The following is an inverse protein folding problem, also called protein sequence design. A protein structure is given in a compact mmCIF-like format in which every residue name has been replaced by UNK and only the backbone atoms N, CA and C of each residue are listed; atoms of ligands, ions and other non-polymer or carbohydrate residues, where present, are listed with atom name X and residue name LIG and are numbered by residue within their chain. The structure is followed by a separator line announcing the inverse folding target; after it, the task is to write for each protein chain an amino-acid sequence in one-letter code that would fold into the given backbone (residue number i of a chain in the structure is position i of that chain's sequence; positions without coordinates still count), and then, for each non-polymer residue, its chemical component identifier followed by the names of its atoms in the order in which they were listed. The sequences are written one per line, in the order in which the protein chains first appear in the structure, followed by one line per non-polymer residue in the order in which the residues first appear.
data_IF_868002461705
#
_entry.id   IF_868002461705
#
_cell.length_a   1.000
_cell.length_b   1.000
_cell.length_c   1.000
_cell.angle_alpha   90.00
_cell.angle_beta   90.00
_cell.angle_gamma   90.00
#
_symmetry.space_group_name_H-M   'P 1'
#
loop_
_entity.id
_entity.type
_entity.pdbx_description
1 polymer ?
#
# COMPACT_ATOMS: atom_id res chain seq x y z
N UNK A 1 26.13 -17.77 -49.93
CA UNK A 1 25.74 -16.58 -50.11
C UNK A 1 24.09 -16.89 -50.10
N UNK A 2 23.55 -16.02 -49.35
CA UNK A 2 23.32 -15.55 -48.00
C UNK A 2 22.07 -15.39 -47.95
N UNK A 3 21.03 -16.01 -46.87
CA UNK A 3 20.22 -15.37 -46.45
C UNK A 3 20.01 -15.20 -45.00
N UNK A 4 19.66 -14.17 -44.25
CA UNK A 4 19.38 -13.11 -43.06
C UNK A 4 18.38 -14.03 -42.28
N UNK A 5 18.76 -14.73 -41.63
CA UNK A 5 18.20 -14.99 -40.23
C UNK A 5 17.13 -13.95 -39.96
N UNK A 6 15.30 -14.05 -39.51
CA UNK A 6 14.76 -13.19 -39.18
C UNK A 6 15.26 -13.26 -37.57
N UNK A 7 15.18 -12.20 -36.42
CA UNK A 7 15.06 -12.37 -34.98
C UNK A 7 13.59 -12.06 -34.69
N UNK A 8 13.04 -12.54 -33.66
CA UNK A 8 12.06 -12.14 -32.56
C UNK A 8 12.40 -11.57 -31.89
N UNK A 9 12.48 -10.54 -31.12
CA UNK A 9 12.65 -10.22 -29.54
C UNK A 9 13.14 -9.03 -29.23
N UNK A 10 12.01 -7.88 -29.27
CA UNK A 10 12.12 -6.68 -28.63
C UNK A 10 10.95 -6.32 -28.13
N UNK A 11 9.86 -6.89 -26.47
CA UNK A 11 8.88 -5.96 -26.56
C UNK A 11 9.17 -5.31 -25.11
N UNK A 12 9.21 -3.99 -25.44
CA UNK A 12 9.83 -2.87 -24.40
C UNK A 12 8.67 -2.34 -23.76
N UNK A 13 8.69 -3.06 -22.90
CA UNK A 13 8.08 -3.26 -21.50
C UNK A 13 8.14 -1.96 -20.96
N UNK A 14 7.57 -0.69 -21.23
CA UNK A 14 7.49 0.58 -20.45
C UNK A 14 7.20 0.15 -18.80
N UNK A 15 7.96 0.86 -18.00
CA UNK A 15 7.39 1.30 -16.38
C UNK A 15 6.32 1.94 -16.42
N UNK A 16 5.12 1.92 -15.37
CA UNK A 16 4.06 2.31 -14.93
C UNK A 16 4.60 3.40 -14.42
N UNK A 17 5.31 4.42 -14.76
CA UNK A 17 5.21 5.21 -13.91
C UNK A 17 3.73 6.47 -13.42
N UNK A 18 3.15 6.05 -12.59
CA UNK A 18 2.29 6.66 -12.19
C UNK A 18 2.40 7.35 -11.12
N UNK A 19 3.15 8.55 -10.57
CA UNK A 19 3.76 9.91 -9.87
C UNK A 19 4.15 10.74 -10.59
N UNK A 20 2.76 11.67 -10.58
CA UNK A 20 3.76 13.26 -11.16
C UNK A 20 3.03 14.07 -10.58
N UNK A 21 3.08 14.82 -9.33
CA UNK A 21 2.88 15.64 -8.44
C UNK A 21 2.55 17.28 -9.13
N UNK A 22 1.68 17.84 -9.59
CA UNK A 22 1.64 19.05 -10.29
C UNK A 22 1.80 19.84 -9.04
N UNK A 23 3.27 20.92 -9.57
CA UNK A 23 3.34 21.67 -8.37
C UNK A 23 2.39 23.24 -8.77
N UNK A 24 1.64 22.96 -7.12
CA UNK A 24 1.39 24.44 -6.96
C UNK A 24 2.44 25.69 -6.56
N UNK A 25 2.57 26.31 -6.78
CA UNK A 25 3.88 27.53 -6.63
C UNK A 25 2.87 28.61 -5.76
N UNK A 26 3.79 28.72 -5.07
CA UNK A 26 2.96 30.15 -4.04
C UNK A 26 3.80 30.52 -2.49
N UNK A 27 4.42 31.63 -3.17
CA UNK A 27 5.06 32.93 -2.50
C UNK A 27 4.49 33.30 -1.69
N UNK A 28 4.54 33.63 -0.67
CA UNK A 28 4.96 35.14 0.12
C UNK A 28 5.44 34.55 2.05
N UNK A 29 6.76 35.06 2.14
CA UNK A 29 7.39 35.96 3.57
C UNK A 29 7.40 35.33 4.75
N UNK A 30 8.31 34.00 4.94
CA UNK A 30 8.91 35.11 6.48
C UNK A 30 7.84 34.57 7.49
N UNK A 31 8.10 33.95 8.52
CA UNK A 31 8.92 33.31 10.38
C UNK A 31 9.41 32.29 10.01
N UNK A 32 11.05 32.66 11.05
CA UNK A 32 11.94 31.64 10.57
C UNK A 32 11.63 30.79 11.78
N UNK A 33 11.04 28.98 10.83
CA UNK A 33 10.51 27.82 11.55
C UNK A 33 12.29 27.22 12.70
N UNK A 34 11.93 26.77 13.70
CA UNK A 34 12.98 25.89 14.35
C UNK A 34 13.23 24.62 13.60
N UNK A 35 14.82 24.54 12.92
CA UNK A 35 15.03 23.40 11.95
C UNK A 35 15.07 22.33 12.14
N UNK A 36 15.07 22.14 13.21
CA UNK A 36 14.88 20.51 14.07
C UNK A 36 13.69 20.08 13.71
N UNK A 37 12.44 20.54 13.75
CA UNK A 37 10.99 19.36 13.44
C UNK A 37 11.21 19.05 11.64
N UNK A 38 11.07 19.95 11.24
CA UNK A 38 11.13 19.85 9.69
C UNK A 38 11.86 18.90 9.20
N UNK A 39 13.15 18.47 10.04
CA UNK A 39 13.97 17.47 8.91
C UNK A 39 13.20 15.95 9.40
N UNK A 40 12.68 15.89 10.59
CA UNK A 40 12.44 14.85 11.58
C UNK A 40 10.92 14.14 10.59
N UNK A 41 10.22 15.30 10.68
CA UNK A 41 8.73 15.06 10.04
C UNK A 41 8.85 14.13 8.39
N UNK A 42 10.32 15.27 7.72
CA UNK A 42 10.42 14.78 6.26
C UNK A 42 10.82 12.86 6.64
N UNK A 43 11.35 12.71 7.74
CA UNK A 43 11.98 11.57 7.63
C UNK A 43 10.71 10.27 7.48
N UNK A 44 10.09 10.78 9.16
CA UNK A 44 8.97 9.97 9.29
C UNK A 44 7.79 9.75 7.99
N UNK A 45 7.55 10.64 7.43
CA UNK A 45 6.65 10.52 6.05
C UNK A 45 7.22 9.68 5.13
N UNK A 46 8.60 10.05 5.07
CA UNK A 46 9.70 8.84 4.46
C UNK A 46 9.50 7.92 4.70
N UNK A 47 9.56 7.49 5.64
CA UNK A 47 9.37 6.12 6.54
C UNK A 47 7.74 5.28 5.65
N UNK A 48 6.85 5.99 6.45
CA UNK A 48 5.72 5.22 5.96
C UNK A 48 5.62 5.34 4.73
N UNK A 49 5.79 5.60 3.55
CA UNK A 49 5.61 5.89 1.87
C UNK A 49 6.52 4.22 1.65
N UNK A 50 7.67 4.16 2.46
CA UNK A 50 8.51 3.42 2.32
C UNK A 50 7.99 1.98 2.53
N UNK A 51 7.72 1.72 3.78
CA UNK A 51 6.56 0.57 4.08
C UNK A 51 5.63 0.33 3.65
N UNK A 52 4.61 1.32 3.04
CA UNK A 52 4.06 1.03 1.99
C UNK A 52 4.27 0.37 0.64
N UNK A 53 5.11 0.82 -0.27
CA UNK A 53 5.73 0.33 -0.90
C UNK A 53 6.35 -1.17 -1.03
N UNK A 54 7.08 -1.23 0.46
CA UNK A 54 7.57 -2.58 0.79
C UNK A 54 6.31 -3.61 0.80
N UNK A 55 5.43 -3.39 1.46
CA UNK A 55 3.55 -4.03 1.66
C UNK A 55 3.28 -4.38 0.12
N UNK A 56 2.80 -3.35 -0.67
CA UNK A 56 2.43 -3.69 -1.82
C UNK A 56 3.81 -4.27 -2.48
N UNK A 57 4.92 -4.23 -2.51
CA UNK A 57 5.89 -5.09 -3.20
C UNK A 57 5.82 -6.75 -3.17
N UNK A 58 5.85 -6.92 -1.48
CA UNK A 58 5.62 -8.01 -0.96
C UNK A 58 4.30 -8.52 -1.14
N UNK A 59 3.31 -7.95 -1.08
CA UNK A 59 1.62 -8.54 -1.77
C UNK A 59 1.74 -8.50 -3.26
N UNK A 60 2.57 -7.97 -3.81
CA UNK A 60 2.05 -8.57 -5.49
C UNK A 60 3.08 -9.41 -5.80
N UNK A 61 4.03 -9.98 -4.95
CA UNK A 61 5.01 -10.64 -5.39
C UNK A 61 4.69 -12.18 -5.36
N UNK A 62 3.63 -12.08 -3.67
CA UNK A 62 3.13 -13.32 -3.33
C UNK A 62 1.88 -13.45 -4.47
N UNK A 63 1.17 -13.06 -4.62
CA UNK A 63 -0.15 -13.21 -5.68
C UNK A 63 0.16 -13.60 -6.92
N UNK A 64 1.43 -12.74 -7.60
CA UNK A 64 1.79 -13.59 -8.62
C UNK A 64 2.22 -14.78 -8.68
N UNK A 65 2.82 -15.11 -7.50
CA UNK A 65 3.45 -16.46 -7.36
C UNK A 65 2.07 -17.68 -7.73
N UNK A 66 0.76 -17.22 -6.92
CA UNK A 66 0.15 -18.21 -6.78
C UNK A 66 -1.02 -18.03 -8.09
N UNK A 67 -0.67 -16.37 -8.94
CA UNK A 67 -1.16 -16.67 -10.33
C UNK A 67 -0.90 -17.43 -11.47
N UNK A 68 0.98 -17.73 -11.27
CA UNK A 68 1.76 -17.97 -12.20
C UNK A 68 1.28 -19.96 -11.50
N UNK A 69 1.55 -20.10 -10.68
CA UNK A 69 1.29 -21.74 -10.30
C UNK A 69 -0.07 -22.23 -10.79
N UNK A 70 -1.25 -21.09 -10.48
CA UNK A 70 -2.69 -21.58 -10.85
C UNK A 70 -2.64 -22.07 -12.56
N UNK A 71 -2.30 -21.03 -13.00
CA UNK A 71 -2.25 -20.56 -14.69
C UNK A 71 -1.04 -21.81 -15.49
N UNK A 72 -0.22 -22.32 -14.46
CA UNK A 72 0.51 -23.31 -15.24
C UNK A 72 0.03 -24.80 -14.75
N UNK A 73 -1.07 -25.02 -13.88
CA UNK A 73 -1.56 -26.17 -13.76
C UNK A 73 -0.52 -27.00 -12.57
N UNK A 74 -0.52 -25.95 -11.85
CA UNK A 74 1.28 -26.93 -10.66
C UNK A 74 0.31 -26.67 -9.43
N UNK A 75 0.65 -27.60 -8.52
CA UNK A 75 0.10 -27.51 -7.26
C UNK A 75 0.71 -25.75 -6.59
N UNK A 76 0.01 -25.44 -5.80
CA UNK A 76 -0.25 -23.76 -5.73
C UNK A 76 -0.59 -23.71 -4.15
N UNK A 77 -0.99 -24.60 -3.30
CA UNK A 77 -1.18 -24.68 -1.91
C UNK A 77 -0.18 -24.30 -0.96
N UNK A 78 0.77 -24.11 -1.43
CA UNK A 78 1.83 -23.24 -0.70
C UNK A 78 1.97 -21.82 -0.90
N UNK A 79 2.05 -21.46 -2.03
CA UNK A 79 1.14 -20.08 -2.35
C UNK A 79 0.85 -19.12 -1.83
N UNK A 80 -0.90 -20.17 -2.44
CA UNK A 80 -1.68 -19.49 -1.13
C UNK A 80 -1.67 -19.32 0.23
N UNK A 81 -1.44 -20.64 0.43
CA UNK A 81 -0.82 -20.22 1.93
C UNK A 81 -0.19 -19.05 2.38
N UNK A 82 1.20 -18.94 1.75
CA UNK A 82 2.45 -17.95 1.78
C UNK A 82 1.34 -16.65 1.63
N UNK A 83 0.61 -16.39 0.85
CA UNK A 83 -0.26 -15.36 0.84
C UNK A 83 -0.62 -14.70 1.93
N UNK A 84 -1.38 -16.01 2.31
CA UNK A 84 -2.77 -15.62 3.44
C UNK A 84 -2.18 -15.30 4.81
N UNK A 85 -0.64 -15.78 4.74
CA UNK A 85 0.30 -15.81 6.20
C UNK A 85 0.02 -14.38 5.81
N UNK A 86 0.64 -13.63 4.46
CA UNK A 86 1.28 -12.57 5.13
C UNK A 86 0.09 -11.50 5.52
N UNK A 87 -1.00 -11.41 4.82
CA UNK A 87 -2.19 -11.02 4.60
C UNK A 87 -2.48 -10.84 6.17
N UNK A 88 -2.96 -11.89 6.57
CA UNK A 88 -3.29 -12.06 8.29
C UNK A 88 -1.81 -11.54 9.23
N UNK A 89 -0.79 -11.64 8.80
CA UNK A 89 0.44 -11.28 9.94
C UNK A 89 0.20 -9.60 9.70
N UNK A 90 0.90 -9.19 8.55
CA UNK A 90 1.55 -7.94 8.18
C UNK A 90 0.52 -7.07 8.11
N UNK A 91 -0.55 -7.28 7.17
CA UNK A 91 -1.14 -6.53 6.19
C UNK A 91 -1.80 -5.99 7.26
N UNK A 92 -2.68 -6.68 7.91
CA UNK A 92 -3.86 -6.38 8.84
C UNK A 92 -3.24 -5.48 10.13
N UNK A 93 -2.19 -6.03 10.84
CA UNK A 93 -1.48 -5.40 11.54
C UNK A 93 -0.98 -4.13 11.82
N UNK A 94 -0.51 -3.57 10.14
CA UNK A 94 -0.73 -2.45 9.18
C UNK A 94 -2.18 -1.80 9.31
N UNK A 95 -3.24 -2.07 9.08
CA UNK A 95 -4.58 -2.01 8.62
C UNK A 95 -4.98 -1.33 10.30
N UNK A 96 -4.81 -2.05 11.48
CA UNK A 96 -5.50 -2.04 12.30
C UNK A 96 -5.11 -0.90 13.32
N UNK A 97 -3.74 -0.65 12.89
CA UNK A 97 -2.98 0.50 12.94
C UNK A 97 -3.62 1.92 12.82
N UNK A 98 -3.47 2.43 11.56
CA UNK A 98 -4.45 2.63 10.61
C UNK A 98 -5.65 2.87 11.64
N UNK A 99 -6.26 2.47 11.54
CA UNK A 99 -7.11 2.36 12.67
C UNK A 99 -7.61 2.89 13.74
N UNK A 100 -6.69 2.29 14.67
CA UNK A 100 -6.80 2.86 15.82
C UNK A 100 -5.70 4.18 16.03
N UNK A 101 -5.26 5.13 14.57
CA UNK A 101 -4.48 6.37 14.92
C UNK A 101 -4.92 7.04 14.05
N UNK A 102 -4.74 7.22 12.46
CA UNK A 102 -4.77 7.71 11.94
C UNK A 102 -6.72 7.81 11.67
N UNK A 103 -7.40 7.08 11.39
CA UNK A 103 -8.90 7.46 11.59
C UNK A 103 -9.41 7.75 12.82
N UNK A 104 -9.04 7.36 14.00
CA UNK A 104 -9.94 8.17 14.84
C UNK A 104 -9.04 10.07 15.03
N UNK A 105 -7.73 10.14 14.25
CA UNK A 105 -7.73 11.64 14.40
C UNK A 105 -8.69 12.15 13.36
N UNK A 106 -8.74 11.49 12.30
CA UNK A 106 -10.04 11.61 10.90
C UNK A 106 -11.10 12.02 11.49
N UNK A 107 -11.34 11.05 12.46
CA UNK A 107 -12.96 11.14 12.63
C UNK A 107 -12.94 12.62 14.06
N UNK A 108 -11.65 12.88 14.50
CA UNK A 108 -11.79 14.17 15.54
C UNK A 108 -11.77 15.61 14.44
N UNK A 109 -11.23 15.39 12.90
CA UNK A 109 -11.12 16.60 12.78
C UNK A 109 -12.40 16.79 11.39
N UNK A 110 -13.67 15.83 11.84
CA UNK A 110 -14.93 15.81 11.21
C UNK A 110 -14.55 14.76 9.62
N UNK A 111 -13.63 14.36 9.13
CA UNK A 111 -13.80 13.65 8.18
C UNK A 111 -14.42 12.54 7.86
N UNK A 112 -15.52 12.00 8.59
CA UNK A 112 -16.62 10.49 9.67
C UNK A 112 -16.82 10.04 8.19
N UNK A 113 -17.19 10.48 6.88
CA UNK A 113 -17.42 10.15 5.85
C UNK A 113 -16.35 9.19 5.01
N UNK A 114 -15.03 9.74 4.96
CA UNK A 114 -13.77 9.28 4.29
C UNK A 114 -13.55 7.66 5.03
N UNK A 115 -13.72 8.26 6.66
CA UNK A 115 -13.12 7.28 7.13
C UNK A 115 -14.15 5.33 7.49
N UNK A 116 -15.79 6.31 7.13
CA UNK A 116 -16.39 5.48 6.73
C UNK A 116 -16.10 4.29 5.50
N UNK A 117 -15.89 5.21 4.51
CA UNK A 117 -15.46 4.84 3.20
C UNK A 117 -14.48 3.51 3.25
N UNK A 118 -13.10 4.32 4.58
CA UNK A 118 -12.22 3.56 4.65
C UNK A 118 -12.11 1.98 4.97
N UNK A 119 -13.12 2.19 6.05
CA UNK A 119 -13.46 0.98 7.01
C UNK A 119 -13.75 -0.24 6.15
N UNK A 120 -14.92 0.66 4.99
CA UNK A 120 -15.81 -0.63 4.02
C UNK A 120 -14.57 -1.28 2.85
N UNK A 121 -13.40 -0.32 2.53
CA UNK A 121 -12.27 -1.01 1.73
C UNK A 121 -11.98 -2.14 3.14
N UNK A 122 -11.48 -2.07 4.39
CA UNK A 122 -11.02 -2.94 5.13
C UNK A 122 -11.95 -4.32 5.06
N UNK A 123 -13.24 -3.64 5.77
CA UNK A 123 -13.99 -5.16 5.40
C UNK A 123 -13.98 -5.63 4.23
N UNK A 124 -13.80 -5.45 3.17
CA UNK A 124 -13.65 -5.84 2.22
C UNK A 124 -12.69 -6.93 1.81
N UNK A 125 -11.67 -6.38 2.09
CA UNK A 125 -10.29 -7.06 1.88
C UNK A 125 -10.38 -8.14 3.06
N UNK A 126 -10.65 -8.28 4.49
CA UNK A 126 -11.42 -9.66 5.36
C UNK A 126 -11.41 -10.35 4.51
N UNK A 127 -13.43 -10.06 3.58
CA UNK A 127 -13.64 -10.64 3.05
C UNK A 127 -13.15 -11.70 1.72
N UNK A 128 -12.00 -10.66 1.48
CA UNK A 128 -11.01 -11.95 0.30
C UNK A 128 -10.02 -12.49 0.59
N UNK A 129 -9.43 -11.87 1.94
CA UNK A 129 -8.79 -13.16 2.32
C UNK A 129 -9.23 -14.30 2.56
N UNK A 130 -10.54 -14.20 3.20
CA UNK A 130 -11.65 -15.44 3.45
C UNK A 130 -11.48 -16.27 2.00
N UNK A 131 -12.27 -15.03 1.14
CA UNK A 131 -12.18 -16.14 -0.53
C UNK A 131 -11.21 -17.04 -0.55
N UNK A 132 -9.95 -16.15 -0.56
CA UNK A 132 -8.47 -16.71 -1.06
C UNK A 132 -8.37 -18.12 -0.15
N UNK A 133 -8.48 -17.53 1.03
CA UNK A 133 -8.53 -19.37 2.29
C UNK A 133 -9.26 -20.00 2.02
N UNK A 134 -10.54 -20.18 1.72
CA UNK A 134 -11.38 -20.77 1.45
C UNK A 134 -11.93 -21.20 -0.19
N UNK A 135 -11.07 -21.06 -0.83
CA UNK A 135 -11.78 -20.96 -2.39
C UNK A 135 -11.80 -22.66 -2.37
N UNK A 136 -13.11 -22.77 -2.96
CA UNK A 136 -12.78 -24.26 -4.18
C UNK A 136 -11.55 -25.20 -5.01
N UNK A 137 -11.04 -23.89 -5.76
CA UNK A 137 -10.25 -23.89 -6.75
C UNK A 137 -9.04 -23.18 -7.05
N UNK A 138 -8.08 -23.59 -7.46
CA UNK A 138 -7.15 -22.26 -7.35
C UNK A 138 -7.03 -21.13 -8.27
N UNK A 139 -8.35 -21.41 -9.29
CA UNK A 139 -9.09 -19.89 -10.31
C UNK A 139 -9.48 -19.23 -9.21
N UNK A 140 -10.16 -19.84 -8.80
CA UNK A 140 -11.28 -18.87 -7.44
C UNK A 140 -10.38 -18.11 -6.51
N UNK A 141 -9.14 -18.51 -5.98
CA UNK A 141 -8.13 -17.78 -4.87
C UNK A 141 -7.29 -17.28 -6.01
N UNK A 142 -6.68 -17.33 -7.11
CA UNK A 142 -6.43 -16.21 -8.13
C UNK A 142 -7.04 -15.21 -8.30
N UNK A 143 -8.27 -15.02 -8.78
CA UNK A 143 -9.55 -13.78 -8.81
C UNK A 143 -9.51 -13.22 -7.59
N UNK A 144 -9.35 -13.81 -6.29
CA UNK A 144 -9.46 -13.01 -5.19
C UNK A 144 -8.28 -12.48 -4.93
N UNK A 145 -7.43 -13.06 -5.04
CA UNK A 145 -6.22 -12.31 -4.87
C UNK A 145 -5.74 -11.43 -5.70
N UNK A 146 -6.19 -11.46 -6.59
CA UNK A 146 -6.05 -10.37 -7.97
C UNK A 146 -6.83 -8.97 -7.28
N UNK A 147 -8.18 -9.42 -7.26
CA UNK A 147 -9.72 -8.39 -6.45
C UNK A 147 -8.50 -7.54 -5.31
N UNK A 148 -8.15 -8.49 -4.67
CA UNK A 148 -7.72 -7.91 -2.84
C UNK A 148 -6.89 -7.03 -3.67
N UNK A 149 -5.45 -7.48 -4.37
CA UNK A 149 -4.39 -6.40 -4.49
C UNK A 149 -4.67 -4.77 -5.31
N UNK A 150 -5.39 -5.18 -6.60
CA UNK A 150 -6.31 -3.90 -6.47
C UNK A 150 -7.34 -3.06 -5.52
N UNK A 151 -7.60 -3.56 -4.78
CA UNK A 151 -8.19 -3.14 -3.55
C UNK A 151 -7.34 -2.60 -2.49
N UNK A 152 -6.65 -3.08 -2.60
CA UNK A 152 -4.99 -3.02 -1.57
C UNK A 152 -4.68 -1.36 -2.24
N UNK A 153 -3.87 -1.03 -3.43
CA UNK A 153 -3.33 0.02 -4.06
C UNK A 153 -4.52 0.68 -3.79
N UNK A 154 -6.31 0.69 -4.21
CA UNK A 154 -6.86 2.01 -4.25
C UNK A 154 -7.30 2.28 -2.96
N UNK A 155 -6.83 1.93 -2.06
CA UNK A 155 -6.89 2.14 -0.42
C UNK A 155 -5.90 2.94 0.06
N UNK A 156 -4.91 2.59 -0.15
CA UNK A 156 -3.41 3.47 -0.18
C UNK A 156 -3.18 4.61 -0.78
N UNK A 157 -3.60 4.33 -2.12
CA UNK A 157 -3.86 5.62 -2.70
C UNK A 157 -5.18 6.60 -2.17
N UNK A 158 -5.94 6.28 -1.38
CA UNK A 158 -7.35 7.29 -0.54
C UNK A 158 -6.26 7.81 0.40
N UNK A 159 -5.46 6.98 1.12
CA UNK A 159 -5.26 7.54 2.16
C UNK A 159 -3.87 8.26 2.09
N UNK A 160 -2.91 7.88 1.35
CA UNK A 160 -1.81 8.93 0.89
C UNK A 160 -2.09 10.12 0.79
N UNK A 161 -3.25 10.50 -0.62
CA UNK A 161 -3.79 11.71 -1.37
C UNK A 161 -5.14 12.23 -0.58
N UNK A 162 -5.68 11.53 -0.07
CA UNK A 162 -6.65 12.35 0.37
C UNK A 162 -6.70 12.10 2.13
N UNK A 163 -6.56 11.13 2.94
CA UNK A 163 -6.69 11.22 4.17
C UNK A 163 -5.53 11.66 4.66
N UNK A 164 -4.42 11.62 4.61
CA UNK A 164 -2.67 12.24 4.98
C UNK A 164 -3.05 13.65 4.79
N UNK A 165 -3.68 14.42 3.78
CA UNK A 165 -3.90 15.96 3.38
C UNK A 165 -4.64 16.12 4.01
N UNK A 166 -5.56 15.90 4.35
CA UNK A 166 -6.63 16.43 5.05
C UNK A 166 -6.54 16.38 6.74
N UNK A 167 -5.59 15.41 7.19
CA UNK A 167 -5.02 15.38 8.01
C UNK A 167 -4.38 16.65 8.59
N UNK A 168 -3.37 16.91 7.67
CA UNK A 168 -2.06 17.98 7.61
C UNK A 168 -3.27 19.23 7.48
N UNK A 169 -3.91 19.79 6.69
CA UNK A 169 -4.98 20.75 6.19
C UNK A 169 -5.59 21.06 7.34
N UNK A 170 -6.19 20.07 8.56
CA UNK A 170 -7.13 20.27 9.60
C UNK A 170 -5.91 20.59 10.82
N UNK A 171 -4.32 20.70 10.61
CA UNK A 171 -3.32 21.11 11.60
C UNK A 171 -3.05 19.56 12.32
N UNK A 172 -3.17 18.70 12.08
CA UNK A 172 -2.62 17.42 13.23
C UNK A 172 -1.29 16.96 12.47
N UNK A 173 -0.71 16.75 13.29
CA UNK A 173 1.00 16.30 12.67
C UNK A 173 0.84 14.76 12.65
N UNK A 174 0.83 14.23 11.23
CA UNK A 174 0.51 12.91 11.44
C UNK A 174 1.87 12.50 11.28
N UNK A 175 3.20 12.71 11.22
CA UNK A 175 4.52 12.10 11.92
C UNK A 175 4.69 12.27 13.16
N UNK A 176 4.33 12.73 14.25
CA UNK A 176 4.15 12.60 15.64
C UNK A 176 2.98 11.46 15.87
N UNK A 177 1.95 11.56 14.93
CA UNK A 177 0.87 10.79 15.47
C UNK A 177 1.58 8.93 14.73
N UNK A 178 2.46 9.31 13.86
CA UNK A 178 2.72 7.47 13.61
C UNK A 178 3.67 7.06 14.16
N UNK A 179 4.83 8.15 14.76
CA UNK A 179 6.34 7.90 15.30
C UNK A 179 6.14 6.82 16.56
N UNK A 180 7.30 5.91 16.22
CA UNK A 180 7.12 4.57 17.00
C UNK A 180 6.26 3.84 16.80
N UNK A 181 5.42 2.97 15.60
CA UNK A 181 4.40 2.50 15.31
C UNK A 181 5.55 1.45 14.32
N UNK A 182 6.39 0.47 14.63
CA UNK A 182 6.81 -0.56 13.43
C UNK A 182 5.83 -0.61 12.22
N UNK A 183 4.19 -0.97 12.97
CA UNK A 183 3.20 -1.32 11.60
C UNK A 183 3.01 -0.24 10.59
N UNK A 184 3.43 0.71 10.74
CA UNK A 184 3.50 1.98 10.17
C UNK A 184 4.40 2.39 9.27
N UNK A 185 5.68 2.31 10.13
CA UNK A 185 7.33 2.79 9.65
C UNK A 185 7.95 1.84 8.65
N UNK A 186 7.69 0.71 9.03
CA UNK A 186 7.91 -0.89 8.80
C UNK A 186 9.42 -0.75 10.07
N UNK A 187 10.44 -2.35 9.87
CA UNK A 187 11.39 -2.01 10.24
C UNK A 187 12.31 -0.86 10.22
N UNK A 188 12.45 0.30 10.85
CA UNK A 188 13.90 0.61 10.71
C UNK A 188 14.50 0.49 11.04
N UNK A 189 15.68 0.06 10.22
CA UNK A 189 17.21 -0.39 10.17
C UNK A 189 18.10 0.51 11.35
N UNK A 190 17.86 0.96 12.51
CA UNK A 190 19.00 1.21 13.55
C UNK A 190 20.36 0.92 13.29
N UNK A 191 20.46 1.76 12.30
CA UNK A 191 22.78 1.39 11.77
C UNK A 191 23.16 2.25 13.57
#
# INVERSE_FOLDING_TARGET
MGEGRREPGRRDTLPLAFFTAIPVNNVMSHTEPDTSNSRDDSSVSSAAHHHHAELWSQLAAREAALVNAVAAGHDHEEQRRALVEFLRGDVFAHLQTEEMVLYNAARGVGAHALVAALELDHKSLLSLVEHIDQAATGLDAALSARALVMLFVLRMEKEETVLIPALAEAGVDVSTLIAGRPEMLGEIDVD
#
